data_IF_316116356435
#
_entry.id   IF_316116356435
#
_cell.length_a   1.000
_cell.length_b   1.000
_cell.length_c   1.000
_cell.angle_alpha   90.00
_cell.angle_beta   90.00
_cell.angle_gamma   90.00
#
_symmetry.space_group_name_H-M   'P 1'
#
loop_
_entity.id
_entity.type
_entity.pdbx_description
1 polymer ?
#
# COMPACT_ATOMS: atom_id res chain seq x y z
N UNK A 1 -16.63 15.94 10.13
CA UNK A 1 -16.46 15.95 8.77
C UNK A 1 -17.87 15.13 8.55
N UNK A 2 -17.65 16.43 7.10
CA UNK A 2 -18.84 15.61 6.52
C UNK A 2 -18.88 14.18 5.58
N UNK A 3 -19.84 13.64 4.82
CA UNK A 3 -19.54 12.60 3.97
C UNK A 3 -18.82 12.92 2.53
N UNK A 4 -19.06 14.00 2.41
CA UNK A 4 -18.54 14.61 1.27
C UNK A 4 -16.59 15.15 1.70
N UNK A 5 -16.07 15.33 2.34
CA UNK A 5 -15.09 15.74 2.96
C UNK A 5 -13.96 14.06 3.22
N UNK A 6 -14.62 13.27 3.74
CA UNK A 6 -14.26 11.77 3.60
C UNK A 6 -14.01 11.73 1.97
N UNK A 7 -15.29 11.27 1.54
CA UNK A 7 -14.60 11.11 0.07
C UNK A 7 -13.84 11.47 -1.06
N UNK A 8 -13.63 13.06 -0.30
CA UNK A 8 -11.98 13.82 -1.16
C UNK A 8 -10.73 13.30 -0.70
N UNK A 9 -10.53 13.62 0.85
CA UNK A 9 -9.52 13.08 1.18
C UNK A 9 -9.37 11.76 0.82
N UNK A 10 -10.31 10.85 1.08
CA UNK A 10 -9.94 9.23 0.42
C UNK A 10 -9.60 8.97 -1.09
N UNK A 11 -9.92 9.93 -2.24
CA UNK A 11 -9.53 9.67 -3.32
C UNK A 11 -8.31 10.49 -3.50
N UNK A 12 -7.91 11.52 -2.50
CA UNK A 12 -6.43 12.14 -2.89
C UNK A 12 -5.36 11.20 -2.19
N UNK A 13 -5.54 10.41 -0.93
CA UNK A 13 -4.59 9.74 -0.23
C UNK A 13 -4.42 8.63 -1.44
N UNK A 14 -5.32 8.05 -2.13
CA UNK A 14 -5.66 6.63 -3.13
C UNK A 14 -4.55 7.62 -4.28
N UNK A 15 -4.94 8.84 -4.72
CA UNK A 15 -4.16 9.68 -5.83
C UNK A 15 -2.72 9.58 -6.05
N UNK A 16 -1.62 10.07 -3.97
CA UNK A 16 -0.78 10.09 -3.61
C UNK A 16 -0.07 8.91 -3.73
N UNK A 17 -0.48 8.36 -3.12
CA UNK A 17 -0.49 6.58 -3.64
C UNK A 17 0.15 5.74 -4.67
N UNK A 18 -0.70 5.94 -5.95
CA UNK A 18 -0.48 5.86 -7.32
C UNK A 18 0.64 6.65 -7.60
N UNK A 19 0.78 8.00 -7.65
CA UNK A 19 1.69 8.48 -7.87
C UNK A 19 2.85 7.96 -7.41
N UNK A 20 3.46 7.63 -6.13
CA UNK A 20 4.47 6.80 -5.66
C UNK A 20 4.69 5.38 -6.15
N UNK A 21 3.28 4.74 -6.47
CA UNK A 21 3.68 3.14 -7.14
C UNK A 21 4.31 3.89 -8.40
N UNK A 22 4.02 5.04 -8.90
CA UNK A 22 4.72 5.22 -10.66
C UNK A 22 5.96 5.17 -10.22
N UNK A 23 6.58 6.26 -9.51
CA UNK A 23 7.93 7.15 -9.45
C UNK A 23 8.83 5.57 -8.99
N UNK A 24 8.52 4.84 -8.31
CA UNK A 24 8.95 3.50 -7.80
C UNK A 24 9.10 2.49 -8.72
N UNK A 25 8.82 2.67 -10.23
CA UNK A 25 8.53 1.66 -11.21
C UNK A 25 7.35 1.18 -11.31
N UNK A 26 5.99 1.32 -10.42
CA UNK A 26 4.94 0.69 -10.69
C UNK A 26 3.90 1.23 -11.80
N UNK A 27 2.68 0.49 -11.84
CA UNK A 27 1.63 0.98 -12.74
C UNK A 27 1.10 2.41 -12.27
N UNK A 28 0.71 3.49 -12.57
CA UNK A 28 0.37 4.26 -11.85
C UNK A 28 -1.65 4.17 -11.80
N UNK A 29 -1.85 2.99 -12.66
CA UNK A 29 -3.42 2.44 -12.84
C UNK A 29 -3.84 1.60 -10.72
N UNK A 30 -2.04 1.37 -10.22
CA UNK A 30 -2.47 0.66 -8.76
C UNK A 30 -1.89 1.26 -7.75
N UNK A 31 -2.31 1.00 -6.61
CA UNK A 31 -1.47 1.49 -5.72
C UNK A 31 -0.02 0.98 -4.76
N UNK A 32 0.28 0.99 -4.03
CA UNK A 32 1.55 0.50 -3.61
C UNK A 32 1.18 -0.72 -2.81
N UNK A 33 0.02 -0.48 -2.04
CA UNK A 33 -0.58 -1.77 -1.36
C UNK A 33 -1.14 -2.64 -1.65
N UNK A 34 -1.79 -2.68 -3.55
CA UNK A 34 -2.21 -3.30 -4.27
C UNK A 34 -0.51 -4.67 -4.49
N UNK A 35 0.22 -3.63 -5.31
CA UNK A 35 1.37 -3.77 -5.75
C UNK A 35 2.29 -4.90 -4.90
N UNK A 36 2.19 -4.11 -3.85
CA UNK A 36 2.59 -5.51 -2.72
C UNK A 36 2.16 -6.28 -2.24
N UNK A 37 0.76 -6.43 -2.05
CA UNK A 37 -0.03 -7.50 -2.09
C UNK A 37 -0.19 -8.77 -3.18
N UNK A 38 0.24 -7.82 -3.94
CA UNK A 38 0.28 -8.81 -5.01
C UNK A 38 1.78 -9.69 -5.01
N UNK A 39 2.60 -8.81 -5.03
CA UNK A 39 4.09 -9.42 -4.97
C UNK A 39 4.64 -10.42 -4.14
N UNK A 40 3.82 -10.29 -2.84
CA UNK A 40 4.13 -11.07 -1.36
C UNK A 40 3.37 -12.47 -1.77
N UNK A 41 1.93 -12.40 -2.21
CA UNK A 41 1.69 -13.50 -2.81
C UNK A 41 2.33 -14.51 -3.70
N UNK A 42 3.21 -14.10 -4.49
CA UNK A 42 3.63 -14.56 -6.44
C UNK A 42 4.98 -15.73 -5.21
N UNK A 43 5.16 -16.96 -6.00
CA UNK A 43 5.83 -17.88 -5.94
C UNK A 43 7.35 -17.63 -6.04
N UNK A 44 7.78 -16.40 -7.02
CA UNK A 44 8.66 -16.33 -7.68
C UNK A 44 9.47 -15.13 -7.82
N UNK A 45 10.85 -14.56 -7.79
CA UNK A 45 11.51 -13.65 -7.43
C UNK A 45 11.91 -13.20 -6.17
N UNK A 46 11.98 -11.81 -5.86
CA UNK A 46 12.33 -11.50 -4.54
C UNK A 46 11.18 -11.39 -3.39
N UNK A 47 10.21 -12.69 -3.47
CA UNK A 47 9.07 -12.81 -2.58
C UNK A 47 9.45 -12.30 -0.95
N UNK A 48 10.72 -12.58 -0.91
CA UNK A 48 10.90 -12.16 0.89
C UNK A 48 10.97 -10.59 1.27
N UNK A 49 11.19 -10.02 -0.12
CA UNK A 49 11.25 -8.46 -0.17
C UNK A 49 9.58 -8.04 -0.13
N UNK A 50 9.35 -8.33 -0.92
CA UNK A 50 7.36 -8.08 -0.53
C UNK A 50 6.59 -8.20 0.88
N UNK A 51 6.90 -9.44 0.98
CA UNK A 51 6.46 -9.83 1.78
C UNK A 51 7.01 -9.07 2.84
N UNK A 52 8.09 -8.77 3.20
CA UNK A 52 8.57 -7.75 4.59
C UNK A 52 7.78 -6.19 4.31
N UNK A 53 7.88 -6.09 2.94
CA UNK A 53 6.78 -4.47 2.54
C UNK A 53 5.83 -4.68 3.05
N UNK A 54 5.01 -6.05 2.76
CA UNK A 54 3.40 -6.32 3.27
C UNK A 54 3.48 -6.53 4.74
N UNK A 55 4.28 -7.11 5.43
CA UNK A 55 4.25 -7.23 6.51
C UNK A 55 4.09 -5.73 7.66
N UNK A 56 5.10 -5.01 6.73
CA UNK A 56 5.60 -3.89 7.48
C UNK A 56 4.18 -2.89 7.12
N UNK A 57 3.42 -2.67 5.65
CA UNK A 57 2.34 -1.68 5.43
C UNK A 57 1.46 -2.56 6.64
N UNK A 58 0.84 -3.90 6.68
CA UNK A 58 -0.12 -4.10 7.32
C UNK A 58 0.35 -3.97 8.70
N UNK A 59 1.34 -3.71 9.51
CA UNK A 59 1.33 -3.09 10.77
C UNK A 59 0.86 -1.81 11.06
N UNK A 60 1.15 -0.98 9.97
CA UNK A 60 1.37 0.69 9.63
C UNK A 60 -0.71 0.47 10.01
N UNK A 61 -1.11 -0.24 9.37
CA UNK A 61 -2.77 -0.20 9.05
C UNK A 61 -3.60 -1.02 10.06
N UNK A 62 -2.84 -1.92 10.45
CA UNK A 62 -3.38 -2.43 11.50
C UNK A 62 -4.76 -2.05 12.37
N UNK A 63 -4.59 -1.14 12.84
CA UNK A 63 -5.61 -0.15 14.19
C UNK A 63 -7.04 0.20 13.10
N UNK A 64 -6.87 0.41 11.51
CA UNK A 64 -7.89 0.65 11.22
C UNK A 64 -8.73 -0.52 10.01
N UNK A 65 -7.37 -0.65 9.82
CA UNK A 65 -7.95 -1.75 8.32
C UNK A 65 -7.92 -3.43 8.65
N UNK A 66 -7.53 -3.49 10.04
CA UNK A 66 -7.16 -4.80 10.59
C UNK A 66 -6.06 -5.75 9.69
N UNK A 67 -6.33 -7.12 9.64
CA UNK A 67 -4.88 -7.64 9.40
C UNK A 67 -4.90 -7.60 7.36
N UNK A 68 -4.05 -8.23 6.70
CA UNK A 68 -3.82 -8.26 5.18
C UNK A 68 -4.25 -7.07 4.58
N UNK A 69 -3.97 -6.04 4.89
CA UNK A 69 -4.33 -4.63 4.01
C UNK A 69 -3.66 -4.18 2.56
N UNK A 70 -2.75 -5.11 2.43
CA UNK A 70 -2.54 -4.94 1.27
C UNK A 70 -2.64 -6.28 0.37
N UNK A 71 -2.91 -7.33 0.54
CA UNK A 71 -3.69 -8.24 -0.11
C UNK A 71 -5.16 -8.09 -0.12
N UNK A 72 -5.75 -7.07 1.05
CA UNK A 72 -6.98 -6.55 0.75
C UNK A 72 -6.91 -5.39 -0.28
N UNK A 73 -6.19 -4.32 -0.58
CA UNK A 73 -6.09 -3.60 -1.40
C UNK A 73 -5.79 -4.38 -3.03
N UNK A 74 -4.85 -5.72 -3.26
CA UNK A 74 -5.09 -6.16 -4.49
C UNK A 74 -6.53 -6.89 -4.92
N UNK A 75 -7.07 -7.73 -3.84
CA UNK A 75 -8.30 -8.53 -4.45
C UNK A 75 -9.04 -7.02 -5.13
N UNK A 76 -9.36 -5.71 -4.16
CA UNK A 76 -10.33 -4.85 -4.65
C UNK A 76 -10.02 -4.06 -5.83
N UNK A 77 -8.72 -4.18 -6.18
CA UNK A 77 -8.52 -3.49 -7.85
C UNK A 77 -8.67 -4.73 -8.41
N UNK A 78 -8.04 -6.27 -8.59
CA UNK A 78 -8.80 -6.76 -9.61
C UNK A 78 -9.91 -7.20 -9.99
N UNK A 79 -10.75 -7.16 -8.63
CA UNK A 79 -12.36 -6.81 -8.74
C UNK A 79 -12.50 -6.00 -9.66
N UNK A 80 -12.51 -4.98 -9.68
CA UNK A 80 -12.33 -3.39 -10.42
C UNK A 80 -12.02 -3.67 -11.52
N UNK A 81 -10.93 -3.70 -12.33
CA UNK A 81 -9.97 -4.28 -13.73
C UNK A 81 -9.25 -5.92 -13.44
N UNK A 82 -9.86 -6.76 -13.86
CA UNK A 82 -9.13 -8.05 -14.13
C UNK A 82 -7.72 -7.70 -14.81
N UNK A 83 -7.51 -6.58 -15.52
CA UNK A 83 -6.38 -6.54 -16.04
C UNK A 83 -4.86 -6.16 -15.31
N UNK A 84 -4.03 -7.85 -15.26
CA UNK A 84 -3.09 -7.49 -14.92
C UNK A 84 -1.92 -7.02 -14.86
N UNK A 85 -2.13 -5.36 -15.19
CA UNK A 85 -0.77 -5.21 -16.11
C UNK A 85 0.01 -4.18 -15.00
N UNK A 86 0.26 -4.93 -13.58
CA UNK A 86 1.01 -4.38 -11.95
C UNK A 86 2.45 -4.50 -12.76
N UNK A 87 3.34 -4.03 -12.31
CA UNK A 87 4.85 -3.82 -13.00
C UNK A 87 5.17 -4.13 -11.52
N UNK A 88 6.31 -5.20 -11.20
CA UNK A 88 7.74 -5.37 -10.35
C UNK A 88 8.50 -4.15 -10.15
N UNK A 89 9.28 -3.23 -11.19
CA UNK A 89 9.97 -2.51 -11.52
C UNK A 89 11.63 -2.98 -11.32
N UNK A 90 12.47 -2.79 -11.64
CA UNK A 90 13.85 -3.01 -11.41
C UNK A 90 14.23 -3.09 -10.20
N UNK A 91 15.41 -3.27 -9.89
CA UNK A 91 16.29 -3.74 -8.71
C UNK A 91 16.03 -2.45 -7.67
N UNK A 92 16.79 -1.35 -8.41
CA UNK A 92 16.88 0.29 -8.29
C UNK A 92 15.39 0.57 -7.47
N UNK A 93 14.71 0.64 -8.29
CA UNK A 93 13.17 0.62 -8.35
C UNK A 93 12.47 0.10 -6.96
N UNK A 94 12.99 -1.04 -6.39
CA UNK A 94 12.82 -1.70 -5.53
C UNK A 94 13.11 -1.22 -4.39
N UNK A 95 14.73 -0.95 -4.07
CA UNK A 95 15.17 -0.33 -3.68
C UNK A 95 13.78 0.91 -3.36
N UNK A 96 13.79 2.21 -4.40
CA UNK A 96 13.26 3.16 -4.00
C UNK A 96 11.17 3.19 -3.42
N UNK A 97 10.60 1.87 -3.54
CA UNK A 97 9.81 1.66 -3.09
C UNK A 97 10.08 1.07 -1.30
N UNK A 98 11.14 0.74 -1.24
CA UNK A 98 11.41 0.17 0.41
C UNK A 98 11.38 1.89 0.95
N UNK A 99 12.29 2.68 0.60
CA UNK A 99 12.37 3.94 1.62
C UNK A 99 11.00 4.75 1.71
N UNK A 100 10.50 5.07 0.19
CA UNK A 100 9.15 5.85 0.64
C UNK A 100 7.90 5.04 0.90
N UNK A 101 8.44 3.65 1.16
CA UNK A 101 6.80 2.99 2.13
C UNK A 101 7.56 3.34 3.56
N UNK A 102 9.18 3.24 3.59
CA UNK A 102 9.25 3.45 4.69
C UNK A 102 9.46 4.81 5.74
N UNK A 103 9.20 5.94 4.79
CA UNK A 103 9.51 6.91 5.13
C UNK A 103 7.53 7.67 5.30
N UNK A 104 6.50 7.09 4.21
CA UNK A 104 5.46 7.32 4.85
C UNK A 104 4.83 6.17 5.97
N UNK A 105 4.90 5.65 6.15
CA UNK A 105 4.30 3.95 6.80
C UNK A 105 4.77 4.57 8.45
N UNK A 106 5.82 5.00 8.30
CA UNK A 106 6.32 5.38 10.24
C UNK A 106 5.40 6.34 10.73
N UNK A 107 5.20 7.41 9.93
CA UNK A 107 4.18 8.71 10.75
C UNK A 107 2.54 8.00 11.03
N UNK A 108 2.36 7.25 9.56
CA UNK A 108 1.19 7.17 9.64
C UNK A 108 0.98 5.89 10.72
N UNK A 109 1.42 4.79 11.06
CA UNK A 109 1.67 4.03 11.64
C UNK A 109 1.69 4.42 13.26
N UNK A 110 2.43 5.54 13.38
CA UNK A 110 2.74 6.92 14.68
C UNK A 110 1.11 7.05 14.63
N UNK A 111 0.57 7.81 13.87
CA UNK A 111 -0.52 8.69 14.33
C UNK A 111 -1.53 7.77 14.28
N UNK A 112 -1.91 6.42 14.02
CA UNK A 112 -3.28 5.37 13.27
C UNK A 112 -2.86 4.71 14.93
N UNK A 113 -1.79 4.27 15.54
CA UNK A 113 -1.58 3.79 16.91
C UNK A 113 -1.61 4.88 18.20
N UNK A 114 -1.22 5.40 18.35
CA UNK A 114 -1.85 6.73 19.24
C UNK A 114 -3.40 7.13 19.24
N UNK A 115 -3.96 6.94 18.00
CA UNK A 115 -5.48 6.87 17.80
C UNK A 115 -5.89 6.00 18.51
N UNK A 116 -5.42 4.87 17.96
CA UNK A 116 -6.05 3.61 18.84
C UNK A 116 -6.02 3.65 20.42
N UNK A 117 -4.49 4.08 20.94
CA UNK A 117 -4.25 3.83 21.77
C UNK A 117 -4.89 5.23 23.29
N UNK A 118 -6.10 5.93 22.38
CA UNK A 118 -6.46 7.04 23.26
C UNK A 118 -7.87 7.33 22.75
N UNK A 119 -8.49 6.52 21.69
CA UNK A 119 -9.62 6.71 21.66
C UNK A 119 -10.67 4.74 21.52
N UNK A 120 -9.65 4.24 21.98
CA UNK A 120 -10.61 2.54 22.26
C UNK A 120 -9.53 1.84 23.26
#
# INVERSE_FOLDING_TARGET
MNHYDKGILSKSLVCIDRVFNWLTGGNYSHTISARTGKYSGESLGMKPFWEFLEAFVNLAFFPIDGPNHCDQAYQKEIAKDPRHDFKKGSAFMQALVLIVITLACIPVALLLWAWKAIFK
#
